data_IF_033377607699
#
_entry.id   IF_033377607699
#
_cell.length_a   1.000
_cell.length_b   1.000
_cell.length_c   1.000
_cell.angle_alpha   90.00
_cell.angle_beta   90.00
_cell.angle_gamma   90.00
#
_symmetry.space_group_name_H-M   'P 1'
#
loop_
_entity.id
_entity.type
_entity.pdbx_description
1 polymer ?
#
# COMPACT_ATOMS: atom_id res chain seq x y z
N UNK A 1 -10.56 9.90 -15.91
CA UNK A 1 -11.47 9.35 -15.28
C UNK A 1 -11.37 9.22 -13.72
N UNK A 2 -11.69 8.73 -12.99
CA UNK A 2 -11.61 8.82 -11.24
C UNK A 2 -10.94 7.71 -10.86
N UNK A 3 -9.69 7.86 -9.57
CA UNK A 3 -9.01 7.20 -9.53
C UNK A 3 -10.37 5.96 -8.73
N UNK A 4 -11.34 6.79 -8.44
CA UNK A 4 -13.00 5.69 -7.67
C UNK A 4 -13.18 4.49 -8.67
N UNK A 5 -12.84 4.56 -9.56
CA UNK A 5 -13.12 3.33 -10.74
C UNK A 5 -11.55 2.00 -10.08
N UNK A 6 -10.67 2.73 -9.44
CA UNK A 6 -9.75 1.31 -9.15
C UNK A 6 -10.60 0.53 -7.47
N UNK A 7 -11.24 1.43 -7.01
CA UNK A 7 -11.75 1.20 -5.98
C UNK A 7 -13.02 0.44 -5.82
N UNK A 8 -13.52 0.81 -7.12
CA UNK A 8 -14.94 0.35 -7.63
C UNK A 8 -14.39 -1.27 -8.06
N UNK A 9 -13.14 -1.49 -8.32
CA UNK A 9 -12.59 -2.91 -9.34
C UNK A 9 -12.53 -3.71 -8.28
N UNK A 10 -12.21 -3.35 -6.38
CA UNK A 10 -11.88 -4.11 -5.45
C UNK A 10 -12.73 -4.38 -5.06
N UNK A 11 -14.02 -3.93 -4.98
CA UNK A 11 -15.21 -3.77 -4.35
C UNK A 11 -16.47 -5.13 -5.33
N UNK A 12 -15.80 -5.04 -6.91
CA UNK A 12 -16.32 -5.91 -7.50
C UNK A 12 -15.35 -7.45 -7.44
N UNK A 13 -14.28 -7.63 -7.47
CA UNK A 13 -13.18 -8.32 -6.75
C UNK A 13 -13.86 -9.27 -5.63
N UNK A 14 -14.11 -8.36 -4.68
CA UNK A 14 -14.41 -9.04 -3.13
C UNK A 14 -15.88 -9.68 -3.32
N UNK A 15 -17.00 -8.82 -4.15
CA UNK A 15 -18.29 -9.39 -4.46
C UNK A 15 -18.27 -10.90 -4.77
N UNK A 16 -17.24 -11.14 -5.82
CA UNK A 16 -17.16 -12.22 -6.97
C UNK A 16 -16.25 -13.24 -5.75
N UNK A 17 -15.40 -12.95 -5.24
CA UNK A 17 -14.70 -14.10 -4.55
C UNK A 17 -14.81 -14.42 -3.21
N UNK A 18 -15.13 -12.91 -2.25
CA UNK A 18 -14.75 -13.02 -1.20
C UNK A 18 -13.93 -12.71 -0.29
N UNK A 19 -13.34 -13.27 0.96
CA UNK A 19 -12.69 -13.12 1.71
C UNK A 19 -11.45 -13.76 1.25
N UNK A 20 -10.93 -13.39 0.65
CA UNK A 20 -8.83 -14.46 0.21
C UNK A 20 -8.59 -13.44 -0.58
N UNK A 21 -7.03 -13.69 -1.16
CA UNK A 21 -6.40 -13.21 -2.26
C UNK A 21 -6.86 -13.30 -3.63
N UNK A 22 -7.79 -13.43 -4.15
CA UNK A 22 -8.69 -13.29 -5.22
C UNK A 22 -9.71 -11.81 -5.25
N UNK A 23 -9.61 -11.86 -3.92
CA UNK A 23 -11.12 -10.73 -3.54
C UNK A 23 -10.34 -9.61 -3.50
N UNK A 24 -9.12 -9.78 -3.12
CA UNK A 24 -7.90 -8.42 -3.53
C UNK A 24 -7.52 -8.38 -4.76
N UNK A 25 -7.82 -9.32 -6.02
CA UNK A 25 -7.14 -9.75 -7.32
C UNK A 25 -5.62 -10.05 -7.25
N UNK A 26 -5.07 -10.84 -6.44
CA UNK A 26 -4.07 -11.31 -6.34
C UNK A 26 -3.97 -12.47 -6.38
N UNK A 27 -3.87 -12.75 -7.54
CA UNK A 27 -3.75 -14.23 -8.03
C UNK A 27 -3.61 -15.34 -7.56
N UNK A 28 -1.93 -14.98 -7.46
CA UNK A 28 -0.85 -15.71 -6.24
C UNK A 28 -0.84 -15.51 -4.79
N UNK A 29 -1.08 -16.48 -3.92
CA UNK A 29 -1.16 -16.26 -2.78
C UNK A 29 0.28 -16.07 -2.11
N UNK A 30 1.90 -16.78 -2.80
CA UNK A 30 2.78 -17.28 -3.03
C UNK A 30 3.26 -15.83 -2.99
N UNK A 31 2.56 -14.82 -4.13
CA UNK A 31 3.68 -13.62 -4.35
C UNK A 31 3.20 -12.71 -3.43
N UNK A 32 2.10 -12.78 -2.67
CA UNK A 32 1.08 -12.03 -1.67
C UNK A 32 2.49 -12.23 -0.09
N UNK A 33 2.79 -13.12 0.29
CA UNK A 33 3.40 -13.53 1.36
C UNK A 33 4.76 -12.72 0.85
N UNK A 34 5.32 -12.68 -0.45
CA UNK A 34 6.34 -12.37 -0.48
C UNK A 34 6.63 -10.60 -0.54
N UNK A 35 5.51 -9.90 -0.84
CA UNK A 35 5.15 -8.71 -0.43
C UNK A 35 4.75 -8.26 0.93
N UNK A 36 3.83 -9.16 1.44
CA UNK A 36 4.17 -8.79 3.22
C UNK A 36 5.31 -8.36 4.00
N UNK A 37 6.25 -10.08 3.54
CA UNK A 37 7.94 -9.45 4.04
C UNK A 37 8.39 -8.63 3.71
N UNK A 38 7.98 -8.55 2.55
CA UNK A 38 8.86 -6.90 2.07
C UNK A 38 8.38 -5.58 2.96
N UNK A 39 6.82 -5.91 2.60
CA UNK A 39 7.11 -4.34 3.48
C UNK A 39 6.59 -4.45 5.25
N UNK A 40 6.62 -5.51 5.41
CA UNK A 40 7.47 -5.47 7.26
C UNK A 40 8.89 -5.26 7.54
N UNK A 41 9.56 -5.06 6.11
CA UNK A 41 10.86 -5.29 6.23
C UNK A 41 11.08 -3.37 6.62
N UNK A 42 10.33 -2.96 5.95
CA UNK A 42 10.69 -1.16 6.47
C UNK A 42 10.92 -0.77 7.28
N UNK A 43 10.71 -1.81 9.23
CA UNK A 43 10.46 -1.43 10.18
C UNK A 43 11.93 -1.39 10.87
N UNK A 44 12.82 -2.13 10.08
CA UNK A 44 13.88 -2.43 10.52
C UNK A 44 14.49 -2.66 11.43
N UNK A 45 13.36 -3.09 12.38
CA UNK A 45 13.76 -4.30 13.89
C UNK A 45 13.03 -2.90 14.71
N UNK A 46 12.66 -2.14 14.49
CA UNK A 46 11.99 -1.07 15.36
C UNK A 46 10.41 -2.11 16.02
N UNK A 47 10.35 -1.80 17.71
CA UNK A 47 9.63 -2.41 18.37
C UNK A 47 8.41 -1.48 18.95
N UNK A 48 7.43 -2.32 19.19
CA UNK A 48 6.03 -0.49 19.83
C UNK A 48 6.08 0.65 19.13
N UNK A 49 5.76 0.23 17.47
CA UNK A 49 6.08 1.30 16.71
C UNK A 49 4.88 1.00 16.35
N UNK A 50 3.92 2.75 15.89
CA UNK A 50 2.49 2.99 15.18
C UNK A 50 2.40 2.47 13.62
N UNK A 51 1.98 1.48 13.06
CA UNK A 51 2.01 1.27 12.10
C UNK A 51 0.42 1.37 11.35
N UNK A 52 0.45 2.33 9.47
CA UNK A 52 -0.79 2.33 9.18
C UNK A 52 -0.60 1.46 7.63
N UNK A 53 -1.76 0.65 7.34
CA UNK A 53 -1.97 0.13 6.00
C UNK A 53 -2.79 0.66 5.45
N UNK A 54 -2.07 1.69 4.49
CA UNK A 54 -3.20 2.22 3.75
C UNK A 54 -3.27 1.41 2.45
N UNK A 55 -4.72 1.45 1.96
CA UNK A 55 -5.16 0.34 1.12
C UNK A 55 -5.23 -0.80 2.22
N UNK A 56 -5.78 -1.28 3.33
CA UNK A 56 -5.42 -2.37 3.79
C UNK A 56 -6.28 -3.74 3.30
N UNK A 57 -7.29 -3.43 2.23
CA UNK A 57 -8.30 -4.24 1.85
C UNK A 57 -8.78 -4.87 3.05
N UNK A 58 -8.75 -5.96 2.89
CA UNK A 58 -9.63 -7.13 3.67
C UNK A 58 -8.89 -7.31 4.74
N UNK A 59 -7.76 -6.49 5.59
CA UNK A 59 -6.53 -6.99 6.70
C UNK A 59 -5.77 -7.92 6.41
N UNK A 60 -5.48 -8.36 5.24
CA UNK A 60 -4.16 -9.97 4.75
C UNK A 60 -2.44 -9.75 5.43
N UNK A 61 -2.64 -8.07 5.16
CA UNK A 61 -1.64 -7.52 5.72
C UNK A 61 -1.25 -8.13 7.25
N UNK A 62 -2.23 -7.93 8.06
CA UNK A 62 -2.41 -7.90 9.63
C UNK A 62 -2.41 -9.29 9.97
N UNK A 63 -3.12 -10.19 9.09
CA UNK A 63 -2.91 -11.72 9.66
C UNK A 63 -1.74 -12.30 9.27
N UNK A 64 -0.68 -12.14 8.11
CA UNK A 64 0.20 -12.10 8.09
C UNK A 64 1.67 -11.78 9.10
N UNK A 65 1.07 -10.07 9.69
CA UNK A 65 1.70 -9.79 11.11
C UNK A 65 1.33 -11.25 12.20
N UNK A 66 0.36 -11.33 12.25
CA UNK A 66 -0.26 -12.36 13.35
C UNK A 66 0.29 -13.60 12.79
N UNK A 67 0.13 -14.30 12.21
CA UNK A 67 0.81 -15.47 11.78
C UNK A 67 2.00 -15.88 11.96
N UNK A 68 2.72 -14.83 11.90
CA UNK A 68 4.57 -14.98 11.93
C UNK A 68 5.02 -14.29 13.27
N UNK A 69 3.98 -13.83 13.96
CA UNK A 69 4.56 -13.29 15.39
C UNK A 69 5.16 -11.64 15.42
N UNK A 70 4.90 -11.19 14.25
CA UNK A 70 5.47 -9.86 14.19
C UNK A 70 4.07 -8.81 14.26
N UNK A 71 2.96 -9.28 15.13
CA UNK A 71 2.04 -8.09 15.45
C UNK A 71 2.20 -7.50 16.65
N UNK A 72 3.30 -8.07 17.30
CA UNK A 72 4.08 -7.72 18.47
C UNK A 72 4.43 -6.47 18.62
N UNK A 73 5.17 -6.48 17.75
CA UNK A 73 6.16 -5.14 17.11
C UNK A 73 5.19 -3.53 16.92
N UNK A 74 4.02 -3.79 16.52
CA UNK A 74 3.30 -3.06 15.56
C UNK A 74 1.96 -2.83 16.32
N UNK A 75 1.62 -0.99 16.92
CA UNK A 75 0.43 -1.07 16.99
C UNK A 75 -0.31 -0.47 15.86
N UNK A 76 -1.05 -1.51 15.01
CA UNK A 76 -1.30 -1.33 13.58
C UNK A 76 -2.59 -0.72 13.73
N UNK A 77 -2.98 -0.25 12.19
CA UNK A 77 -3.96 0.38 11.90
C UNK A 77 -4.42 0.03 10.26
N UNK A 78 -5.96 0.15 10.11
CA UNK A 78 -5.87 -0.17 8.74
C UNK A 78 -6.88 1.23 8.04
N UNK A 79 -6.36 1.32 6.86
CA UNK A 79 -7.30 2.53 6.13
C UNK A 79 -7.37 2.35 5.07
N UNK A 80 -9.12 2.21 4.46
CA UNK A 80 -9.45 1.93 2.96
C UNK A 80 -10.61 2.92 2.84
N UNK A 81 -10.61 3.05 1.25
CA UNK A 81 -11.82 4.34 1.09
C UNK A 81 -12.72 3.01 0.35
N UNK A 82 -13.05 1.58 0.06
CA UNK A 82 -13.91 0.96 0.32
C UNK A 82 -14.89 0.03 1.49
N UNK A 83 -15.91 0.70 1.61
CA UNK A 83 -16.75 0.69 2.36
C UNK A 83 -16.71 -1.06 3.25
N UNK A 84 -16.89 -2.00 1.82
CA UNK A 84 -17.12 -3.35 1.79
C UNK A 84 -15.64 -3.87 2.55
N UNK A 85 -14.48 -3.44 2.47
CA UNK A 85 -13.29 -3.75 3.14
C UNK A 85 -13.51 -3.51 4.59
N UNK A 86 -13.44 -2.12 4.76
CA UNK A 86 -13.52 -1.33 6.21
C UNK A 86 -14.55 -2.22 7.04
N UNK A 87 -15.48 -2.27 6.71
CA UNK A 87 -16.47 -2.78 7.78
C UNK A 87 -15.81 -5.10 7.91
N UNK A 88 -15.55 -5.25 6.57
CA UNK A 88 -15.18 -6.97 6.93
C UNK A 88 -13.56 -6.58 8.14
N UNK A 89 -12.80 -5.92 7.94
CA UNK A 89 -11.96 -5.21 9.15
C UNK A 89 -12.42 -5.49 9.93
N UNK A 90 -13.33 -4.34 10.28
CA UNK A 90 -13.93 -4.44 11.84
C UNK A 90 -14.63 -5.26 12.35
N UNK A 91 -15.20 -6.59 11.88
CA UNK A 91 -15.84 -7.40 11.96
C UNK A 91 -14.71 -8.38 12.30
N UNK A 92 -13.97 -8.61 11.47
CA UNK A 92 -12.71 -9.51 11.98
C UNK A 92 -11.82 -9.10 13.13
N UNK A 93 -11.80 -7.81 13.03
CA UNK A 93 -10.22 -7.53 14.00
C UNK A 93 -10.80 -6.48 14.83
N UNK A 94 -11.87 -6.54 15.67
CA UNK A 94 -12.36 -5.86 16.50
C UNK A 94 -11.84 -4.79 17.69
N UNK A 95 -10.79 -4.75 17.43
CA UNK A 95 -9.77 -4.51 19.05
C UNK A 95 -8.62 -3.60 17.94
N UNK A 96 -8.54 -3.51 16.59
CA UNK A 96 -7.83 -2.93 15.97
C UNK A 96 -8.56 -1.48 15.54
N UNK A 97 -7.85 -0.37 15.45
CA UNK A 97 -8.46 1.04 14.17
C UNK A 97 -8.26 0.93 12.72
N UNK A 98 -9.50 1.00 12.23
CA UNK A 98 -9.70 1.50 10.84
C UNK A 98 -10.79 2.45 10.55
N UNK A 99 -10.12 3.28 9.88
CA UNK A 99 -10.56 4.40 9.23
C UNK A 99 -11.33 3.80 7.72
N UNK A 100 -12.21 4.81 7.54
CA UNK A 100 -12.83 4.63 6.28
C UNK A 100 -12.82 6.12 5.69
N UNK A 101 -12.14 6.39 5.04
CA UNK A 101 -11.93 8.02 4.59
C UNK A 101 -11.17 7.40 3.23
N UNK A 102 -11.48 8.73 2.05
CA UNK A 102 -10.46 9.22 1.15
C UNK A 102 -9.47 10.15 1.85
N UNK A 103 -8.04 9.77 1.98
CA UNK A 103 -7.36 10.83 2.40
C UNK A 103 -6.46 12.10 1.96
N UNK A 104 -7.09 11.94 0.54
CA UNK A 104 -7.40 13.40 -0.65
C UNK A 104 -8.65 14.60 -0.23
N UNK A 105 -9.28 13.69 0.03
CA UNK A 105 -10.58 14.57 0.45
C UNK A 105 -10.74 14.67 2.14
N UNK A 106 -10.49 13.70 2.92
CA UNK A 106 -10.27 14.07 4.42
C UNK A 106 -9.33 13.36 4.58
N UNK A 107 -8.21 14.10 5.22
CA UNK A 107 -6.93 13.89 5.92
C UNK A 107 -7.04 13.57 7.49
N UNK A 108 -7.76 13.49 7.99
CA UNK A 108 -8.46 13.87 9.49
C UNK A 108 -7.86 12.40 10.26
N UNK A 109 -6.84 11.96 10.25
CA UNK A 109 -5.87 10.41 10.67
C UNK A 109 -4.55 11.05 11.33
N UNK A 110 -4.66 10.13 12.64
CA UNK A 110 -3.56 10.70 13.49
C UNK A 110 -2.03 10.49 12.63
N UNK A 111 -0.61 10.87 13.29
CA UNK A 111 0.09 10.09 12.77
C UNK A 111 0.55 9.47 13.37
N UNK A 112 1.71 8.52 12.12
CA UNK A 112 2.23 7.01 12.62
C UNK A 112 3.90 7.54 12.23
N UNK A 113 4.10 5.88 13.44
CA UNK A 113 5.28 5.73 12.88
C UNK A 113 6.33 5.25 11.41
N UNK A 114 5.34 4.56 10.75
CA UNK A 114 5.33 4.21 9.49
C UNK A 114 4.21 3.72 8.98
N UNK A 115 3.91 3.76 7.57
CA UNK A 115 2.92 3.87 6.72
C UNK A 115 3.45 2.85 5.63
N UNK A 116 2.55 1.53 5.41
CA UNK A 116 2.76 0.83 4.10
C UNK A 116 1.46 0.66 3.22
N UNK A 117 1.74 0.83 2.15
CA UNK A 117 0.98 1.01 0.43
C UNK A 117 1.29 -0.21 -0.11
N UNK A 118 0.67 -1.74 0.42
CA UNK A 118 0.70 -2.70 -0.22
C UNK A 118 -0.44 -3.22 -1.66
N UNK A 119 0.50 -2.86 -2.89
CA UNK A 119 -0.21 -2.96 -3.60
C UNK A 119 -1.49 -1.77 -4.20
N UNK A 120 -1.42 -0.63 -3.42
CA UNK A 120 -2.17 0.18 -3.72
C UNK A 120 -1.92 1.06 -4.96
N UNK A 121 -0.89 0.86 -5.55
CA UNK A 121 -0.25 1.70 -6.28
C UNK A 121 0.09 0.78 -7.93
N UNK A 122 -0.43 -0.43 -7.56
CA UNK A 122 0.17 -1.14 -8.56
C UNK A 122 -0.59 -1.43 -10.09
N UNK A 123 -2.05 -1.07 -9.79
CA UNK A 123 -2.86 -0.90 -10.66
C UNK A 123 -3.41 0.53 -11.49
N UNK A 124 -3.67 0.58 -12.27
CA UNK A 124 -3.85 1.67 -12.93
C UNK A 124 -5.42 2.27 -13.87
N UNK A 125 -5.98 0.81 -14.05
CA UNK A 125 -7.10 0.29 -14.65
C UNK A 125 -7.43 1.29 -16.17
N UNK A 126 -8.28 1.67 -16.37
CA UNK A 126 -8.44 2.55 -17.49
C UNK A 126 -8.10 4.57 -17.15
N UNK A 127 -7.01 4.38 -16.16
CA UNK A 127 -6.71 5.86 -15.92
C UNK A 127 -5.65 5.92 -17.07
N UNK A 128 -5.45 7.14 -17.48
CA UNK A 128 -3.86 6.98 -18.18
C UNK A 128 -2.85 7.39 -17.65
N UNK A 129 -1.60 6.87 -17.72
CA UNK A 129 -0.65 6.79 -16.79
C UNK A 129 -0.25 8.35 -16.38
N UNK A 130 -0.72 9.57 -16.52
CA UNK A 130 -0.59 10.85 -16.10
C UNK A 130 -1.36 10.80 -15.03
N UNK A 131 -2.77 10.79 -15.01
CA UNK A 131 -3.74 10.91 -13.92
C UNK A 131 -3.33 9.99 -12.85
N UNK A 132 -2.85 8.49 -13.01
CA UNK A 132 -2.31 7.68 -12.38
C UNK A 132 -1.13 8.32 -11.28
N UNK A 133 -0.20 9.02 -12.66
CA UNK A 133 0.75 9.49 -11.57
C UNK A 133 -0.04 10.50 -10.77
N UNK A 134 -0.27 11.68 -10.78
CA UNK A 134 -1.11 12.86 -9.99
C UNK A 134 -2.01 12.16 -8.84
N UNK A 135 -2.53 11.06 -9.20
CA UNK A 135 -3.22 10.37 -7.89
C UNK A 135 -2.42 9.94 -6.40
N UNK A 136 -1.14 8.81 -7.42
CA UNK A 136 -0.16 8.66 -6.86
C UNK A 136 0.60 9.37 -5.98
N UNK A 137 1.47 10.69 -6.62
CA UNK A 137 1.86 11.63 -5.66
C UNK A 137 1.26 12.42 -4.98
N UNK A 138 0.10 12.71 -4.93
CA UNK A 138 -0.82 13.35 -4.45
C UNK A 138 -1.32 12.86 -2.54
N UNK A 139 -1.42 11.61 -3.11
CA UNK A 139 -1.76 10.25 -2.05
C UNK A 139 -0.52 10.84 -1.19
N UNK A 140 0.52 10.04 -1.86
CA UNK A 140 2.15 9.96 -0.76
C UNK A 140 2.76 11.13 -0.49
N UNK A 141 2.18 12.71 -0.70
CA UNK A 141 2.47 13.45 -0.62
C UNK A 141 1.59 14.17 1.27
N UNK A 142 0.54 13.58 1.27
CA UNK A 142 -0.53 13.52 2.12
C UNK A 142 -0.28 12.24 3.34
N UNK A 143 0.31 11.32 3.14
CA UNK A 143 0.50 10.09 3.58
C UNK A 143 1.70 10.74 4.25
N UNK A 144 2.93 11.24 3.63
CA UNK A 144 3.95 11.66 4.23
C UNK A 144 4.16 12.56 5.06
N UNK A 145 3.03 13.48 5.08
CA UNK A 145 2.71 14.47 5.99
C UNK A 145 2.07 13.39 7.56
N UNK A 146 1.99 12.90 7.48
CA UNK A 146 1.24 11.72 8.65
C UNK A 146 2.41 10.86 8.96
N UNK A 147 3.60 10.69 8.35
CA UNK A 147 4.66 9.79 8.55
C UNK A 147 5.83 10.22 9.43
N UNK A 148 5.72 9.81 10.72
CA UNK A 148 6.86 9.95 11.51
C UNK A 148 8.25 9.21 10.91
N UNK A 149 8.54 8.22 11.02
CA UNK A 149 9.74 7.66 10.89
C UNK A 149 9.49 7.24 8.80
N UNK A 150 8.90 6.43 8.48
CA UNK A 150 8.90 6.15 7.63
C UNK A 150 7.73 5.31 6.43
N UNK A 151 8.57 5.54 5.40
CA UNK A 151 6.60 4.70 4.52
C UNK A 151 7.21 3.89 3.25
N UNK A 152 6.72 3.12 3.21
CA UNK A 152 6.76 1.60 2.39
C UNK A 152 5.77 1.88 0.67
N UNK A 153 5.97 1.43 0.04
CA UNK A 153 4.96 1.21 -1.25
C UNK A 153 5.61 0.46 -2.48
N UNK A 154 4.69 0.25 -3.12
CA UNK A 154 4.97 -0.88 -4.89
C UNK A 154 4.53 -0.19 -5.34
N UNK A 155 5.15 -0.35 -6.62
CA UNK A 155 4.84 -0.20 -7.84
C UNK A 155 5.21 -1.21 -9.32
N UNK A 156 4.61 -0.93 -10.38
CA UNK A 156 5.10 -1.79 -11.43
C UNK A 156 6.25 -0.96 -11.41
N UNK A 157 7.17 -2.48 -12.12
CA UNK A 157 8.65 -1.64 -12.84
C UNK A 157 8.38 -1.26 -14.30
N UNK A 158 9.26 -1.04 -14.75
CA UNK A 158 9.07 -0.62 -16.20
C UNK A 158 10.61 -1.53 -16.46
N UNK A 159 11.36 -2.14 -15.84
CA UNK A 159 12.40 -2.81 -15.74
C UNK A 159 11.65 -4.69 -16.19
N UNK A 160 11.00 -4.80 -17.22
CA UNK A 160 10.37 -5.61 -17.64
C UNK A 160 10.05 -6.08 -18.80
N UNK A 161 9.81 -7.28 -19.38
CA UNK A 161 10.06 -7.64 -20.94
C UNK A 161 8.78 -6.84 -21.47
N UNK A 162 7.32 -6.95 -21.19
CA UNK A 162 6.38 -6.11 -21.66
C UNK A 162 6.01 -5.72 -20.55
N UNK A 163 5.57 -4.39 -20.88
CA UNK A 163 3.90 -3.30 -19.93
C UNK A 163 2.85 -4.33 -20.35
N UNK A 164 1.98 -4.02 -19.11
CA UNK A 164 0.41 -4.57 -19.34
C UNK A 164 -0.28 -3.01 -19.18
N UNK A 165 -1.41 -2.91 -19.80
CA UNK A 165 -1.97 -1.28 -19.86
C UNK A 165 -2.72 -1.03 -18.65
N UNK A 166 -3.47 -1.59 -18.09
CA UNK A 166 -4.14 -1.81 -17.04
C UNK A 166 -3.56 -1.76 -15.21
N UNK A 167 -1.98 -1.64 -15.52
CA UNK A 167 -0.64 -1.37 -14.31
C UNK A 167 -0.31 -0.28 -15.07
N UNK A 168 0.25 0.06 -13.21
CA UNK A 168 1.09 1.54 -13.14
C UNK A 168 2.48 1.31 -12.80
N UNK A 169 3.00 1.25 -14.41
CA UNK A 169 4.41 1.12 -14.43
C UNK A 169 5.23 2.58 -14.35
N UNK A 170 6.18 2.17 -13.85
CA UNK A 170 6.99 3.56 -13.02
C UNK A 170 8.13 3.52 -13.51
N UNK A 171 9.33 4.59 -13.82
CA UNK A 171 10.67 3.82 -14.01
C UNK A 171 11.52 4.39 -12.54
N UNK A 172 12.57 3.87 -12.62
CA UNK A 172 13.13 4.34 -11.28
C UNK A 172 14.19 6.00 -10.63
N UNK A 173 14.20 6.01 -12.36
CA UNK A 173 14.95 7.67 -12.26
C UNK A 173 13.75 8.33 -11.91
N UNK A 174 12.55 8.69 -12.49
CA UNK A 174 11.04 9.50 -12.69
C UNK A 174 10.87 9.34 -11.33
N UNK A 175 10.99 7.99 -10.80
CA UNK A 175 9.93 7.92 -9.41
C UNK A 175 11.41 8.94 -8.18
N UNK A 176 13.05 8.75 -8.13
CA UNK A 176 13.51 8.89 -7.51
C UNK A 176 13.99 10.44 -7.34
N UNK A 177 13.77 10.64 -8.96
CA UNK A 177 13.12 12.49 -8.86
C UNK A 177 11.93 12.93 -8.08
N UNK A 178 11.29 12.18 -7.66
CA UNK A 178 10.40 12.59 -7.37
C UNK A 178 10.14 12.32 -5.73
N UNK A 179 10.76 11.35 -5.67
CA UNK A 179 11.10 10.87 -3.81
C UNK A 179 11.98 11.82 -3.45
N UNK A 180 13.34 12.34 -3.95
CA UNK A 180 14.14 13.17 -3.56
C UNK A 180 13.62 14.78 -3.11
N UNK A 181 12.70 15.03 -4.28
CA UNK A 181 12.25 16.64 -4.67
C UNK A 181 10.94 16.74 -3.72
N UNK A 182 10.55 16.08 -3.12
CA UNK A 182 8.79 16.04 -2.42
C UNK A 182 9.20 15.71 -1.63
N UNK A 183 10.02 14.38 -1.30
CA UNK A 183 9.90 13.48 0.16
C UNK A 183 11.20 13.57 1.03
N UNK A 184 11.83 13.06 0.81
CA UNK A 184 13.24 12.78 1.13
C UNK A 184 13.97 11.97 0.04
N UNK A 185 15.71 12.21 0.26
CA UNK A 185 17.05 11.83 -0.06
C UNK A 185 17.00 10.52 0.67
N UNK A 186 16.69 9.82 1.79
CA UNK A 186 16.40 8.86 2.19
C UNK A 186 15.41 7.64 1.86
N UNK A 187 15.94 7.02 0.79
CA UNK A 187 15.50 6.01 1.30
C UNK A 187 15.97 5.16 0.24
N UNK A 188 15.75 3.40 -0.08
CA UNK A 188 15.85 2.36 -0.66
C UNK A 188 14.87 1.99 -1.53
N UNK A 189 15.53 1.05 -2.62
CA UNK A 189 14.27 0.73 -3.39
C UNK A 189 14.61 -0.70 -3.37
N UNK A 190 13.78 -1.51 -3.42
CA UNK A 190 14.24 -3.34 -3.30
C UNK A 190 13.47 -3.84 -4.77
N UNK A 191 13.98 -4.40 -5.53
CA UNK A 191 13.85 -5.07 -6.69
C UNK A 191 14.24 -6.85 -6.85
N UNK A 192 14.93 -6.87 -5.89
CA UNK A 192 15.45 -8.60 -5.31
C UNK A 192 14.61 -9.19 -5.10
N UNK A 193 13.70 -9.27 -5.03
CA UNK A 193 12.45 -10.36 -4.54
C UNK A 193 11.62 -11.11 -5.56
N UNK A 194 11.81 -11.02 -6.80
CA UNK A 194 11.82 -11.79 -8.19
C UNK A 194 10.03 -11.39 -8.47
N UNK A 195 9.40 -10.44 -8.36
CA UNK A 195 7.77 -9.82 -8.55
C UNK A 195 8.41 -9.15 -9.86
N UNK A 196 7.79 -9.12 -10.56
CA UNK A 196 7.52 -7.38 -11.69
C UNK A 196 7.41 -6.18 -11.14
N UNK A 197 7.33 -5.94 -10.08
CA UNK A 197 7.09 -4.50 -9.28
C UNK A 197 8.65 -4.51 -8.23
N UNK A 198 8.90 -3.13 -7.98
CA UNK A 198 9.73 -2.84 -6.79
C UNK A 198 8.90 -2.09 -5.81
N UNK A 199 9.42 -2.58 -4.52
CA UNK A 199 9.00 -1.62 -3.24
C UNK A 199 10.19 -0.41 -2.49
N UNK A 200 9.72 0.37 -2.34
CA UNK A 200 10.57 1.71 -2.06
C UNK A 200 10.35 1.98 -0.55
N UNK A 201 11.03 1.91 0.21
CA UNK A 201 11.12 2.70 1.54
C UNK A 201 12.11 4.02 1.54
N UNK A 202 10.82 4.47 2.30
CA UNK A 202 11.25 6.17 2.28
C UNK A 202 11.42 6.76 3.63
N UNK A 203 12.68 7.25 4.61
CA UNK A 203 12.57 7.58 5.85
C UNK A 203 12.54 9.17 5.88
N UNK A 204 12.34 9.32 7.03
CA UNK A 204 12.46 10.53 7.83
C UNK A 204 14.21 10.35 8.12
N UNK A 205 14.45 12.07 8.32
CA UNK A 205 15.88 11.89 9.27
C UNK A 205 16.08 11.41 10.19
#
# INVERSE_FOLDING_TARGET
MSYLSIAKHYDDCFKKHGDNNLGVDWPKYEDTLIRHEIMFQLLQGDENVSLLDFGCGLGHFYEFLKSHNHHNFTNYSGLDINESFYQTCKQKFPFLNFYHTDILVNDNIPNFDYIVCNGTFTEKRELSQNEMMEFFTSVLKKLWAKTNKGIAFNVMSKLVDWERDDLFHVSIDELGWFLKNNLSRNFVIRNDYKLYEYTVYVYKK
#
